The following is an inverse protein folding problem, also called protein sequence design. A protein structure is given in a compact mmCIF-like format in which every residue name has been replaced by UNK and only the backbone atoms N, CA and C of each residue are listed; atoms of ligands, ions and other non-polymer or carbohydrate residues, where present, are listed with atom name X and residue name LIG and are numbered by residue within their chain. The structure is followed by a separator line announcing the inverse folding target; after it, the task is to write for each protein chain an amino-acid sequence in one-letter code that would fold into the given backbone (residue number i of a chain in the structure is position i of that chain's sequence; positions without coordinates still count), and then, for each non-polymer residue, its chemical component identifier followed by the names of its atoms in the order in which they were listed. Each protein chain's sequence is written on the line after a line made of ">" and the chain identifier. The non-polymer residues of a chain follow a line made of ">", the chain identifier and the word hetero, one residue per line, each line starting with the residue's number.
data_IF_216785413085
#
_entry.id   IF_216785413085
#
_cell.length_a   1.000
_cell.length_b   1.000
_cell.length_c   1.000
_cell.angle_alpha   90.00
_cell.angle_beta   90.00
_cell.angle_gamma   90.00
#
_symmetry.space_group_name_H-M   'P 1'
#
loop_
_entity.id
_entity.type
_entity.pdbx_description
1 polymer ?
#
# COMPACT_ATOMS: atom_id res chain seq x y z
N UNK A 1 8.90 5.18 -2.64
CA UNK A 1 8.58 6.85 -1.42
C UNK A 1 9.07 7.69 -1.80
N UNK A 2 10.28 8.05 -1.66
CA UNK A 2 11.24 9.01 -1.93
C UNK A 2 10.81 9.83 -3.06
N UNK A 3 10.07 9.39 -4.05
CA UNK A 3 9.33 10.30 -5.20
C UNK A 3 8.50 11.35 -5.30
N UNK A 4 7.32 10.42 -4.81
CA UNK A 4 5.80 11.49 -4.79
C UNK A 4 5.94 12.42 -3.68
N UNK A 5 7.22 11.71 -2.42
CA UNK A 5 7.09 12.75 -1.55
C UNK A 5 7.89 14.10 -1.81
N UNK A 6 8.81 13.95 -2.91
CA UNK A 6 9.87 14.98 -3.38
C UNK A 6 9.12 16.00 -4.48
N UNK A 7 8.37 15.19 -5.05
CA UNK A 7 6.92 15.70 -6.10
C UNK A 7 6.30 16.08 -5.69
N UNK A 8 5.37 16.07 -4.40
CA UNK A 8 4.71 16.90 -3.62
C UNK A 8 5.09 18.31 -3.16
N UNK A 9 6.53 18.15 -2.75
CA UNK A 9 7.33 19.10 -2.13
C UNK A 9 7.57 20.65 -3.52
N UNK A 10 7.64 20.22 -4.77
CA UNK A 10 7.42 21.10 -6.05
C UNK A 10 6.52 21.48 -6.28
N UNK A 11 5.01 21.01 -6.25
CA UNK A 11 3.82 21.23 -6.23
C UNK A 11 4.12 22.69 -5.97
N UNK A 12 3.15 24.06 -6.85
CA UNK A 12 2.59 25.11 -6.22
C UNK A 12 1.25 24.96 -5.18
N UNK A 13 0.93 25.69 -4.51
CA UNK A 13 0.16 25.76 -2.83
C UNK A 13 -0.96 25.37 -3.63
N UNK A 14 -1.29 24.47 -3.08
CA UNK A 14 -3.09 23.72 -3.16
C UNK A 14 -3.89 24.79 -2.99
N UNK A 15 -4.52 25.29 -3.97
CA UNK A 15 -6.39 26.28 -3.45
C UNK A 15 -6.47 25.26 -2.94
N UNK A 16 -8.26 25.95 -3.03
CA UNK A 16 -9.42 25.38 -2.49
C UNK A 16 -9.31 23.67 -2.39
N UNK A 17 -8.70 23.08 -3.48
CA UNK A 17 -8.68 21.36 -3.21
C UNK A 17 -7.15 21.04 -3.05
N UNK A 18 -6.63 20.88 -1.80
CA UNK A 18 -5.52 20.64 -1.26
C UNK A 18 -5.25 18.92 -1.16
N UNK A 19 -6.36 18.04 -1.18
CA UNK A 19 -6.36 16.92 -0.71
C UNK A 19 -6.46 16.33 -2.07
N UNK A 20 -5.23 15.35 -2.47
CA UNK A 20 -5.10 14.41 -3.31
C UNK A 20 -5.18 13.32 -2.87
N UNK A 21 -5.79 11.72 -3.72
CA UNK A 21 -6.26 10.57 -3.58
C UNK A 21 -4.64 10.20 -4.17
N UNK A 22 -3.52 9.99 -3.42
CA UNK A 22 -2.57 9.14 -3.83
C UNK A 22 -2.58 7.99 -4.88
N UNK A 23 -1.62 7.24 -5.28
CA UNK A 23 -1.88 6.19 -6.82
C UNK A 23 -1.10 5.09 -5.43
N UNK A 24 -2.04 3.91 -5.38
CA UNK A 24 -1.27 2.66 -4.79
C UNK A 24 -1.91 1.73 -5.86
N UNK A 25 -1.31 0.34 -4.57
CA UNK A 25 -2.02 -0.73 -5.41
C UNK A 25 -3.22 -1.31 -4.54
N UNK A 26 -4.35 -1.78 -5.30
CA UNK A 26 -5.57 -2.51 -4.67
C UNK A 26 -5.08 -4.04 -5.48
N UNK A 27 -4.76 -4.50 -3.80
CA UNK A 27 -4.71 -6.32 -3.66
C UNK A 27 -5.81 -6.74 -2.82
N UNK A 28 -5.97 -7.90 -3.09
CA UNK A 28 -6.95 -8.80 -2.11
C UNK A 28 -6.03 -9.29 -0.93
N UNK A 29 -6.50 -9.29 0.20
CA UNK A 29 -5.79 -10.10 1.21
C UNK A 29 -5.53 -11.88 0.94
N UNK A 30 -6.23 -12.73 -0.22
CA UNK A 30 -5.39 -13.83 -0.78
C UNK A 30 -4.31 -13.78 -1.51
N UNK A 31 -4.38 -12.63 -2.72
CA UNK A 31 -2.82 -12.26 -3.43
C UNK A 31 -1.97 -12.09 -2.13
N UNK A 32 -2.40 -10.90 -0.66
CA UNK A 32 -1.10 -10.71 0.00
C UNK A 32 -0.57 -11.75 0.53
N UNK A 33 -1.47 -12.97 0.83
CA UNK A 33 -0.91 -14.08 1.56
C UNK A 33 -0.02 -15.26 0.61
N UNK A 34 -0.71 -14.86 -0.77
CA UNK A 34 -0.25 -16.22 -1.64
C UNK A 34 1.49 -15.60 -1.67
N UNK A 35 1.44 -14.17 -1.81
CA UNK A 35 2.93 -13.33 -2.31
C UNK A 35 3.59 -13.75 -0.52
N UNK A 36 3.09 -13.67 0.39
CA UNK A 36 3.73 -13.84 1.38
C UNK A 36 4.52 -15.08 1.70
N UNK A 37 3.36 -16.67 1.13
CA UNK A 37 4.35 -17.44 1.04
C UNK A 37 5.49 -17.49 -0.22
N UNK A 38 4.69 -17.18 -1.30
CA UNK A 38 6.08 -16.73 -2.20
C UNK A 38 7.55 -16.02 -1.59
N UNK A 39 7.50 -15.39 -1.05
CA UNK A 39 8.77 -14.57 -0.83
C UNK A 39 9.19 -14.81 0.79
N UNK A 40 8.50 -15.74 1.75
CA UNK A 40 8.70 -15.99 2.96
C UNK A 40 8.77 -17.47 2.81
N UNK A 41 7.95 -18.11 2.53
CA UNK A 41 7.57 -19.77 2.32
C UNK A 41 6.21 -19.74 3.22
N UNK A 42 6.21 -21.45 3.10
CA UNK A 42 4.91 -21.78 3.75
C UNK A 42 5.14 -21.59 5.16
N UNK A 43 6.09 -21.88 6.02
CA UNK A 43 6.01 -21.73 7.27
C UNK A 43 5.51 -20.33 7.91
N UNK A 44 6.39 -19.32 7.35
CA UNK A 44 6.04 -17.92 7.23
C UNK A 44 4.07 -17.77 6.80
N UNK A 45 3.51 -18.30 6.03
CA UNK A 45 2.50 -18.25 5.66
C UNK A 45 1.24 -19.09 6.98
N UNK A 46 1.84 -19.77 7.36
CA UNK A 46 0.99 -20.65 8.06
C UNK A 46 1.20 -20.05 9.50
N UNK A 47 1.96 -18.92 9.83
CA UNK A 47 1.86 -17.98 10.96
C UNK A 47 0.15 -17.36 11.26
N UNK A 48 -0.27 -16.82 9.82
CA UNK A 48 -1.38 -16.00 9.77
C UNK A 48 -2.41 -16.81 9.95
N UNK A 49 -3.17 -16.65 10.41
CA UNK A 49 -4.68 -17.40 11.11
C UNK A 49 -5.53 -16.28 10.74
N UNK A 50 -7.35 -16.48 10.17
CA UNK A 50 -8.47 -16.03 10.04
C UNK A 50 -9.08 -16.18 11.25
N UNK A 51 -9.30 -14.78 11.90
CA UNK A 51 -9.70 -14.67 13.04
C UNK A 51 -10.73 -13.77 12.69
N UNK A 52 -12.34 -13.72 12.78
CA UNK A 52 -13.54 -13.12 12.07
C UNK A 52 -13.67 -12.44 13.37
N UNK A 53 -13.94 -10.57 13.17
CA UNK A 53 -14.29 -9.90 14.39
C UNK A 53 -15.33 -8.82 13.58
N UNK A 54 -16.70 -9.11 13.87
CA UNK A 54 -17.31 -8.26 13.23
C UNK A 54 -17.46 -6.69 13.44
N UNK A 55 -16.83 -6.23 14.14
CA UNK A 55 -16.29 -4.53 14.54
C UNK A 55 -15.41 -4.41 13.34
N UNK A 56 -14.29 -5.12 13.14
CA UNK A 56 -13.45 -4.65 12.23
C UNK A 56 -13.84 -4.89 10.76
N UNK A 57 -14.91 -6.05 10.27
CA UNK A 57 -15.35 -6.25 9.83
C UNK A 57 -16.17 -4.99 8.83
N UNK A 58 -17.12 -4.66 9.84
CA UNK A 58 -17.88 -3.48 9.44
C UNK A 58 -17.21 -2.27 8.84
N UNK A 59 -15.91 -1.89 10.22
CA UNK A 59 -15.31 -0.60 9.69
C UNK A 59 -14.63 -0.84 8.31
N UNK A 60 -13.84 -1.65 8.13
CA UNK A 60 -13.50 -2.10 6.93
C UNK A 60 -14.17 -2.10 5.67
N UNK A 61 -15.49 -2.63 5.66
CA UNK A 61 -16.58 -2.29 4.82
C UNK A 61 -16.99 -1.28 4.15
N UNK A 62 -16.86 -0.62 5.66
CA UNK A 62 -17.37 1.16 5.12
C UNK A 62 -16.49 1.84 3.68
N UNK A 63 -14.74 0.94 4.02
CA UNK A 63 -13.94 1.66 3.14
C UNK A 63 -14.19 1.77 1.38
N UNK A 64 -13.70 2.07 0.85
CA UNK A 64 -13.88 2.52 -0.75
C UNK A 64 -12.77 1.36 -1.40
N UNK A 65 -12.98 0.04 -2.11
CA UNK A 65 -12.06 -0.93 -1.91
C UNK A 65 -11.53 -0.52 -3.57
N UNK A 66 -11.72 0.85 -4.43
CA UNK A 66 -10.90 1.60 -5.34
C UNK A 66 -11.25 3.11 -4.86
N UNK A 67 -10.05 3.80 -4.69
CA UNK A 67 -9.77 5.17 -4.72
C UNK A 67 -9.54 5.76 -6.38
N UNK A 68 -10.42 7.06 -6.99
CA UNK A 68 -10.03 7.80 -8.14
C UNK A 68 -8.82 8.47 -7.64
N UNK A 69 -7.71 8.47 -8.19
CA UNK A 69 -6.05 8.62 -8.71
C UNK A 69 -6.24 9.58 -9.82
N UNK A 70 -6.91 9.57 -10.62
CA UNK A 70 -6.36 10.22 -11.82
C UNK A 70 -5.69 11.63 -11.89
N UNK A 71 -6.08 12.40 -10.90
CA UNK A 71 -5.24 13.65 -10.53
C UNK A 71 -4.38 13.75 -10.08
N UNK A 72 -3.57 12.34 -9.41
CA UNK A 72 -2.53 12.34 -8.50
C UNK A 72 -1.48 11.95 -9.83
N UNK A 73 -1.89 10.63 -10.39
CA UNK A 73 -1.73 10.52 -11.98
C UNK A 73 -0.91 11.51 -12.65
N UNK A 74 -1.66 12.40 -13.16
CA UNK A 74 -1.83 13.09 -14.10
C UNK A 74 -0.74 14.51 -13.34
N UNK A 75 -0.71 14.60 -12.19
CA UNK A 75 0.46 15.27 -11.47
C UNK A 75 1.58 14.76 -11.60
N UNK A 76 1.90 13.22 -12.08
CA UNK A 76 3.25 12.89 -11.77
C UNK A 76 3.44 11.89 -10.57
N UNK A 77 2.26 11.78 -9.85
CA UNK A 77 2.38 10.98 -8.90
C UNK A 77 2.47 9.31 -9.08
N UNK A 78 3.41 8.86 -8.79
CA UNK A 78 3.54 7.10 -9.14
C UNK A 78 3.28 6.07 -8.10
N UNK A 79 2.28 4.94 -8.58
CA UNK A 79 1.96 3.90 -7.39
C UNK A 79 3.01 3.09 -7.55
N UNK A 80 3.53 2.41 -6.79
CA UNK A 80 4.31 0.73 -7.20
C UNK A 80 3.17 -0.43 -7.80
N UNK A 81 3.98 -0.92 -8.68
CA UNK A 81 3.02 -1.69 -9.51
C UNK A 81 2.21 -3.13 -9.12
N UNK A 82 3.31 -3.53 -8.19
CA UNK A 82 3.00 -4.92 -7.84
C UNK A 82 3.56 -5.04 -5.92
N UNK A 83 2.89 -6.27 -5.21
CA UNK A 83 2.97 -5.87 -4.00
C UNK A 83 3.93 -6.63 -3.25
N UNK A 84 4.91 -7.71 -4.09
CA UNK A 84 5.90 -8.30 -4.01
C UNK A 84 7.58 -7.07 -3.68
N UNK A 85 7.20 -5.81 -4.74
CA UNK A 85 8.08 -4.94 -4.87
C UNK A 85 7.77 -3.84 -3.15
N UNK A 86 6.44 -4.23 -2.37
CA UNK A 86 6.42 -3.46 -1.67
C UNK A 86 6.95 -3.99 0.15
N UNK A 87 7.06 -5.94 -0.54
CA UNK A 87 7.70 -6.58 0.50
C UNK A 87 9.29 -6.12 0.28
N UNK A 88 9.63 -6.71 -0.48
CA UNK A 88 11.27 -6.43 -1.04
C UNK A 88 11.95 -5.03 -0.36
N UNK A 89 10.92 -4.20 -0.45
CA UNK A 89 11.29 -2.92 -0.20
C UNK A 89 11.21 -2.69 1.56
N UNK A 90 10.53 -3.05 2.17
CA UNK A 90 10.57 -3.80 3.75
C UNK A 90 11.71 -4.35 4.31
N UNK A 91 11.92 -5.44 3.62
CA UNK A 91 12.93 -6.15 3.92
C UNK A 91 14.22 -5.32 3.90
N UNK A 92 14.40 -4.82 3.10
CA UNK A 92 15.73 -3.68 3.05
C UNK A 92 15.92 -2.04 3.77
N UNK A 93 14.34 -2.03 4.16
CA UNK A 93 14.42 -0.83 4.83
C UNK A 93 14.09 -0.85 6.09
N UNK A 94 13.46 -1.16 6.60
CA UNK A 94 12.70 -1.98 8.26
C UNK A 94 13.35 -3.34 8.67
N UNK A 95 14.23 -4.71 8.10
CA UNK A 95 14.77 -5.57 8.72
C UNK A 95 16.06 -5.31 9.26
N UNK A 96 17.02 -4.58 7.66
CA UNK A 96 18.62 -4.70 7.88
C UNK A 96 18.92 -3.30 8.80
N UNK A 97 17.78 -2.67 9.24
CA UNK A 97 18.46 -1.45 10.59
C UNK A 97 17.87 -1.59 11.45
N UNK A 98 17.24 -2.77 12.01
CA UNK A 98 17.29 -3.26 13.61
C UNK A 98 18.25 -4.64 13.62
N UNK A 99 18.86 -5.22 12.81
CA UNK A 99 20.33 -5.67 13.18
C UNK A 99 21.57 -5.66 13.97
#
# INVERSE_FOLDING_TARGET
>A
MIHNLSLAATLPSPGEASSINLPGISVTVGEMLETLRQTGGQAERDRVTHQRDEGVEKIVASWPGRIDNQRALALGFVADKRFDDIIERFRQDDMETRS
#
